data_IF_415829601884
#
_entry.id   IF_415829601884
#
_cell.length_a   1.000
_cell.length_b   1.000
_cell.length_c   1.000
_cell.angle_alpha   90.00
_cell.angle_beta   90.00
_cell.angle_gamma   90.00
#
_symmetry.space_group_name_H-M   'P 1'
#
loop_
_entity.id
_entity.type
_entity.pdbx_description
1 polymer ?
#
# COMPACT_ATOMS: atom_id res chain seq x y z
N UNK A 1 3.82 -9.97 -29.60
CA UNK A 1 4.56 -10.03 -28.29
C UNK A 1 4.28 -9.61 -26.91
N UNK A 2 4.37 -8.31 -27.12
CA UNK A 2 4.07 -7.31 -26.38
C UNK A 2 2.58 -7.09 -25.73
N UNK A 3 1.58 -7.24 -26.60
CA UNK A 3 0.19 -7.37 -26.20
C UNK A 3 -0.43 -8.59 -25.18
N UNK A 4 0.22 -9.55 -25.21
CA UNK A 4 -0.58 -10.67 -24.30
C UNK A 4 0.08 -10.42 -22.64
N UNK A 5 0.85 -9.37 -22.50
CA UNK A 5 1.39 -9.61 -21.58
C UNK A 5 0.58 -8.12 -20.77
N UNK A 6 0.21 -6.98 -21.53
CA UNK A 6 -0.75 -5.90 -21.26
C UNK A 6 -2.26 -6.78 -20.67
N UNK A 7 -2.01 -7.63 -21.60
CA UNK A 7 -3.74 -8.07 -21.26
C UNK A 7 -3.68 -8.66 -20.03
N UNK A 8 -2.96 -9.36 -19.42
CA UNK A 8 -2.51 -10.32 -18.50
C UNK A 8 -2.50 -9.45 -17.54
N UNK A 9 -1.63 -8.29 -17.27
CA UNK A 9 -1.82 -7.61 -16.72
C UNK A 9 -3.05 -6.01 -16.11
N UNK A 10 -3.87 -6.21 -17.23
CA UNK A 10 -5.52 -5.40 -17.02
C UNK A 10 -6.39 -6.76 -16.45
N UNK A 11 -6.38 -7.90 -17.01
CA UNK A 11 -7.00 -8.83 -16.62
C UNK A 11 -7.11 -9.08 -14.97
N UNK A 12 -5.85 -9.16 -14.04
CA UNK A 12 -5.36 -9.21 -12.88
C UNK A 12 -5.63 -7.97 -11.90
N UNK A 13 -6.01 -6.69 -12.48
CA UNK A 13 -6.18 -5.63 -12.25
C UNK A 13 -8.05 -5.72 -12.34
N UNK A 14 -8.61 -6.43 -12.57
CA UNK A 14 -9.65 -6.86 -12.79
C UNK A 14 -10.73 -7.82 -12.00
N UNK A 15 -9.71 -8.79 -11.88
CA UNK A 15 -10.24 -9.84 -10.77
C UNK A 15 -9.56 -9.91 -9.29
N UNK A 16 -10.56 -9.56 -8.77
CA UNK A 16 -10.79 -9.77 -7.33
C UNK A 16 -9.60 -9.47 -6.48
N UNK A 17 -9.08 -8.15 -6.34
CA UNK A 17 -8.67 -8.14 -5.07
C UNK A 17 -8.76 -8.66 -3.88
N UNK A 18 -8.25 -10.14 -3.38
CA UNK A 18 -8.72 -10.51 -2.17
C UNK A 18 -7.02 -10.41 -1.60
N UNK A 19 -7.42 -9.37 -0.61
CA UNK A 19 -6.55 -9.60 0.85
C UNK A 19 -6.06 -10.95 0.95
N UNK A 20 -5.39 -11.63 0.53
CA UNK A 20 -4.74 -12.84 1.21
C UNK A 20 -3.76 -12.08 2.73
N UNK A 21 -4.25 -12.42 3.65
CA UNK A 21 -3.48 -11.86 4.98
C UNK A 21 -2.22 -12.49 4.74
N UNK A 22 -1.99 -13.88 4.12
CA UNK A 22 -0.22 -14.68 3.65
C UNK A 22 0.28 -14.04 2.85
N UNK A 23 -0.09 -12.56 2.29
CA UNK A 23 0.75 -11.96 1.47
C UNK A 23 1.35 -10.99 1.79
N UNK A 24 1.63 -10.43 3.63
CA UNK A 24 2.48 -9.47 4.20
C UNK A 24 3.36 -10.46 4.70
N UNK A 25 4.42 -10.29 5.56
CA UNK A 25 5.47 -10.74 6.44
C UNK A 25 4.34 -10.83 7.91
N UNK A 26 4.29 -12.19 8.27
CA UNK A 26 3.94 -12.20 9.62
C UNK A 26 3.92 -11.34 10.49
N UNK A 27 2.92 -10.93 10.79
CA UNK A 27 2.41 -10.13 12.28
C UNK A 27 2.38 -8.52 11.43
N UNK A 28 2.74 -8.26 10.65
CA UNK A 28 2.71 -6.92 9.50
C UNK A 28 1.74 -7.00 8.66
N UNK A 29 0.50 -6.53 9.07
CA UNK A 29 -0.54 -6.79 8.36
C UNK A 29 -1.37 -5.15 7.77
N UNK A 30 -1.89 -4.70 6.85
CA UNK A 30 -2.95 -4.12 6.99
C UNK A 30 -3.99 -3.85 7.99
N UNK A 31 -4.81 -2.66 8.21
CA UNK A 31 -5.97 -2.65 8.63
C UNK A 31 -6.54 -3.19 8.03
N UNK A 32 -7.94 -4.43 8.63
CA UNK A 32 -8.82 -4.47 7.91
C UNK A 32 -9.69 -3.47 6.45
N UNK A 33 -10.08 -4.03 5.72
CA UNK A 33 -10.63 -3.48 4.63
C UNK A 33 -10.12 -3.06 3.53
N UNK A 34 -8.76 -3.12 3.55
CA UNK A 34 -7.82 -2.91 2.61
C UNK A 34 -7.98 -3.85 1.57
N UNK A 35 -7.60 -4.24 0.26
CA UNK A 35 -7.50 -5.48 -0.85
C UNK A 35 -5.78 -5.21 -1.51
N UNK A 36 -5.63 -6.23 -1.64
CA UNK A 36 -4.12 -6.41 -2.53
C UNK A 36 -4.31 -6.97 -3.34
N UNK A 37 -3.59 -6.66 -4.60
CA UNK A 37 -3.37 -7.45 -6.01
C UNK A 37 -1.72 -7.30 -5.97
N UNK A 38 -0.70 -8.52 -6.10
CA UNK A 38 0.46 -8.54 -6.37
C UNK A 38 0.75 -8.68 -8.23
N UNK A 39 0.98 -7.91 -8.42
CA UNK A 39 1.25 -7.98 -10.31
C UNK A 39 2.51 -8.66 -10.68
N UNK A 40 3.20 -8.24 -9.99
CA UNK A 40 4.95 -8.76 -10.38
C UNK A 40 5.62 -8.96 -8.97
N UNK A 41 6.47 -10.12 -8.86
CA UNK A 41 7.45 -10.24 -7.65
C UNK A 41 6.75 -10.57 -6.61
N UNK A 42 7.48 -10.82 -5.48
CA UNK A 42 7.04 -11.43 -3.54
C UNK A 42 7.33 -10.05 -3.02
N UNK A 43 6.01 -9.78 -2.60
CA UNK A 43 6.50 -8.42 -1.43
C UNK A 43 6.82 -9.24 0.07
N UNK A 44 6.56 -10.47 -0.10
CA UNK A 44 7.24 -11.01 1.33
C UNK A 44 8.16 -11.32 1.42
N UNK A 45 8.93 -11.07 0.38
CA UNK A 45 10.57 -12.18 -0.23
C UNK A 45 11.48 -11.42 0.31
N UNK A 46 12.87 -11.80 1.04
CA UNK A 46 13.81 -11.04 1.40
C UNK A 46 14.41 -10.38 0.56
N UNK A 47 14.13 -10.05 -1.05
CA UNK A 47 15.15 -9.71 -1.83
C UNK A 47 14.26 -9.50 -3.00
N UNK A 48 14.40 -8.35 -4.05
CA UNK A 48 13.42 -8.97 -5.28
C UNK A 48 12.76 -7.08 -5.63
N UNK A 49 12.66 -7.58 -6.82
CA UNK A 49 11.35 -6.20 -6.94
C UNK A 49 10.03 -6.78 -6.55
N UNK A 50 9.36 -5.44 -6.09
CA UNK A 50 7.47 -6.06 -6.23
C UNK A 50 6.94 -4.70 -6.98
N UNK A 51 5.49 -5.44 -7.71
CA UNK A 51 4.72 -4.89 -7.61
C UNK A 51 3.46 -5.10 -7.47
N UNK A 52 2.45 -4.42 -6.48
CA UNK A 52 1.29 -4.29 -5.76
C UNK A 52 0.54 -3.16 -6.46
N UNK A 53 -0.91 -3.95 -6.21
CA UNK A 53 -2.19 -2.27 -6.52
C UNK A 53 -2.67 -2.91 -5.00
N UNK A 54 -3.28 -1.71 -4.24
CA UNK A 54 -4.16 -1.71 -2.91
C UNK A 54 -5.22 -0.91 -2.94
N UNK A 55 -6.39 -1.83 -2.75
CA UNK A 55 -7.44 -1.17 -3.10
C UNK A 55 -8.19 -0.72 -1.80
N UNK A 56 -8.53 0.38 -1.47
CA UNK A 56 -9.00 1.12 -0.04
C UNK A 56 -10.21 1.79 -0.30
N UNK A 57 -11.11 1.13 0.34
CA UNK A 57 -12.30 1.98 1.04
C UNK A 57 -12.29 3.55 0.89
N UNK A 58 -13.70 4.00 1.06
CA UNK A 58 -13.35 5.45 1.48
C UNK A 58 -13.50 5.68 2.99
N UNK A 59 -12.58 6.67 3.38
CA UNK A 59 -12.61 6.86 4.65
C UNK A 59 -11.59 5.56 5.43
N UNK A 60 -10.64 4.93 4.26
CA UNK A 60 -9.77 3.30 5.00
C UNK A 60 -8.47 4.60 5.62
N UNK A 61 -8.13 3.95 6.64
CA UNK A 61 -6.87 4.65 6.96
C UNK A 61 -5.64 3.78 7.52
N UNK A 62 -4.30 4.15 7.33
CA UNK A 62 -3.16 3.65 7.74
C UNK A 62 -2.81 4.11 9.10
N UNK A 63 -2.37 3.94 10.18
CA UNK A 63 -1.80 4.62 11.03
C UNK A 63 -0.03 4.92 10.74
N UNK A 64 0.27 6.13 11.62
CA UNK A 64 1.70 6.08 11.54
C UNK A 64 2.84 4.60 11.15
N UNK A 65 3.40 4.55 10.27
CA UNK A 65 4.22 3.42 9.91
C UNK A 65 5.24 4.00 8.65
N UNK A 66 6.46 2.62 9.17
CA UNK A 66 7.74 3.03 7.96
C UNK A 66 7.76 1.90 7.25
N UNK A 67 8.34 1.31 6.59
CA UNK A 67 8.86 0.71 5.82
C UNK A 67 10.46 0.44 5.54
N UNK A 68 10.84 -0.53 5.18
CA UNK A 68 12.52 -0.47 4.96
C UNK A 68 13.35 -0.55 4.41
N UNK A 69 12.44 -0.36 2.99
CA UNK A 69 13.08 -0.05 1.77
C UNK A 69 11.82 0.86 1.49
N UNK A 70 12.61 1.72 0.03
CA UNK A 70 11.37 3.15 -0.66
C UNK A 70 10.45 2.36 -0.86
N UNK A 71 9.05 2.74 -0.96
CA UNK A 71 7.83 3.05 -1.46
C UNK A 71 7.60 3.42 -2.10
N UNK A 72 7.64 3.62 -3.52
CA UNK A 72 7.49 4.15 -4.47
C UNK A 72 5.67 3.79 -4.79
N UNK A 73 4.85 4.92 -4.91
CA UNK A 73 3.24 4.77 -5.67
C UNK A 73 2.83 5.87 -6.22
N UNK A 74 1.67 4.97 -7.23
CA UNK A 74 1.03 5.79 -8.60
C UNK A 74 -0.64 5.96 -7.97
N UNK A 75 -1.45 6.85 -8.33
CA UNK A 75 -3.10 6.18 -8.11
C UNK A 75 -2.98 6.21 -9.03
N UNK A 76 -3.81 5.41 -9.28
CA UNK A 76 -4.60 4.96 -10.45
C UNK A 76 -6.02 5.30 -10.44
N UNK A 77 -6.70 5.41 -9.41
CA UNK A 77 -8.32 6.13 -9.35
C UNK A 77 -8.27 6.79 -7.36
N UNK A 78 -9.64 7.51 -7.87
CA UNK A 78 -9.81 8.34 -5.74
C UNK A 78 -8.36 9.05 -5.94
N UNK A 79 -8.95 9.09 -4.72
CA UNK A 79 -7.77 10.78 -3.96
C UNK A 79 -6.97 9.60 -2.59
N UNK A 80 -6.04 9.68 -3.01
CA UNK A 80 -5.29 9.47 -1.75
C UNK A 80 -4.59 10.52 -1.01
N UNK A 81 -4.69 10.38 0.02
CA UNK A 81 -3.93 11.85 1.30
C UNK A 81 -2.74 10.92 1.85
N UNK A 82 -1.67 11.56 2.01
CA UNK A 82 -0.50 11.19 2.74
C UNK A 82 0.02 12.29 3.74
N UNK A 83 0.05 11.80 4.77
CA UNK A 83 0.94 12.41 6.18
C UNK A 83 2.04 12.04 6.32
N UNK A 84 2.91 13.09 6.98
CA UNK A 84 4.21 12.58 7.00
C UNK A 84 4.20 12.89 8.53
N UNK A 85 5.12 11.78 9.54
CA UNK A 85 5.13 12.01 11.02
C UNK A 85 4.39 11.02 11.49
N UNK A 86 4.46 11.31 12.54
CA UNK A 86 4.08 10.33 13.84
C UNK A 86 3.09 9.94 14.85
N UNK A 87 2.17 11.22 14.02
CA UNK A 87 0.98 11.81 14.75
C UNK A 87 -0.26 11.81 13.37
N UNK A 88 -1.02 10.90 13.44
CA UNK A 88 -1.98 11.28 12.29
C UNK A 88 -3.00 12.84 12.26
N UNK A 89 -2.80 13.14 11.62
CA UNK A 89 -3.39 14.64 11.70
C UNK A 89 -4.07 14.94 9.84
N UNK A 90 -4.91 14.80 9.80
CA UNK A 90 -5.69 14.82 8.57
C UNK A 90 -5.45 16.64 8.04
N UNK A 91 -5.47 17.17 8.57
CA UNK A 91 -5.06 18.71 8.16
C UNK A 91 -3.75 19.00 7.08
N UNK A 92 -2.69 18.19 8.31
CA UNK A 92 -1.44 18.22 7.58
C UNK A 92 -0.85 17.14 5.94
N UNK A 93 -2.17 16.34 5.45
CA UNK A 93 -1.94 15.82 4.73
C UNK A 93 -2.60 16.40 3.48
N UNK A 94 -1.22 15.47 2.32
CA UNK A 94 -1.32 16.23 0.63
C UNK A 94 -2.26 15.50 -0.09
N UNK A 95 -3.14 15.65 -0.64
CA UNK A 95 -4.15 14.71 -1.10
C UNK A 95 -3.24 14.55 -2.71
N UNK A 96 -3.61 13.40 -2.84
CA UNK A 96 -3.14 12.77 -4.47
C UNK A 96 -4.10 12.28 -5.24
N UNK A 97 -4.33 12.71 -6.37
CA UNK A 97 -5.29 12.75 -7.35
C UNK A 97 -4.74 11.25 -8.28
N UNK A 98 -5.50 10.67 -9.15
CA UNK A 98 -5.22 9.92 -10.42
C UNK A 98 -4.07 10.57 -11.37
N UNK A 99 -3.19 9.34 -11.08
CA UNK A 99 -1.69 10.06 -12.32
C UNK A 99 -0.69 10.68 -11.44
N UNK A 100 -1.16 10.75 -10.00
CA UNK A 100 0.02 11.62 -8.59
C UNK A 100 0.87 10.48 -9.10
N UNK A 101 2.28 10.99 -8.85
CA UNK A 101 3.39 9.66 -8.17
C UNK A 101 4.21 10.08 -7.20
N UNK A 102 4.42 9.45 -6.32
CA UNK A 102 5.31 9.85 -5.00
C UNK A 102 6.17 8.59 -4.65
N UNK A 103 6.85 9.08 -3.90
CA UNK A 103 7.82 8.18 -2.87
C UNK A 103 8.26 8.34 -1.47
N UNK A 104 8.56 7.45 -0.73
CA UNK A 104 8.92 7.38 0.48
C UNK A 104 10.22 6.93 0.68
N UNK A 105 10.88 7.45 0.89
CA UNK A 105 12.41 6.80 1.33
C UNK A 105 12.51 6.01 2.24
N UNK A 106 13.17 4.80 2.70
CA UNK A 106 13.74 4.05 3.53
C UNK A 106 13.47 4.77 5.04
N UNK A 107 12.45 4.25 6.29
CA UNK A 107 12.16 4.66 7.36
C UNK A 107 11.54 5.69 7.39
N UNK A 108 10.78 6.14 6.38
CA UNK A 108 10.01 7.44 6.75
C UNK A 108 8.62 7.26 7.16
N UNK A 109 8.60 8.09 8.51
CA UNK A 109 7.46 8.09 8.95
C UNK A 109 6.14 8.27 8.10
N UNK A 110 5.16 7.55 7.77
CA UNK A 110 4.12 8.64 6.98
C UNK A 110 2.91 7.88 7.55
N UNK A 111 1.48 8.52 7.44
CA UNK A 111 0.13 7.84 7.35
C UNK A 111 -0.78 8.08 6.07
N UNK A 112 -1.63 7.43 6.14
CA UNK A 112 -2.45 6.96 4.81
C UNK A 112 -4.16 7.05 5.21
N UNK A 113 -4.93 8.05 4.23
CA UNK A 113 -6.25 8.07 4.36
C UNK A 113 -6.93 8.01 3.19
N UNK A 114 -7.55 7.27 2.63
CA UNK A 114 -8.63 7.20 1.28
C UNK A 114 -9.77 8.38 1.59
N UNK A 115 -9.42 8.99 0.62
CA UNK A 115 -11.21 9.90 0.66
C UNK A 115 -11.89 9.34 -0.58
N UNK A 116 -12.81 8.94 -0.62
CA UNK A 116 -13.36 8.03 -1.44
C UNK A 116 -12.64 7.00 -1.48
N UNK A 117 -13.35 5.74 -2.83
CA UNK A 117 -12.44 4.33 -2.78
C UNK A 117 -11.64 4.80 -3.88
N UNK A 118 -10.35 4.34 -3.27
CA UNK A 118 -9.22 4.84 -3.72
C UNK A 118 -7.83 3.21 -4.07
N UNK A 119 -7.57 3.05 -5.65
CA UNK A 119 -6.89 2.07 -6.25
C UNK A 119 -5.19 2.95 -6.37
N UNK A 120 -4.20 2.80 -5.42
CA UNK A 120 -2.64 2.85 -5.60
C UNK A 120 -2.22 1.81 -5.81
N UNK A 121 -1.30 2.15 -6.39
CA UNK A 121 -0.11 0.79 -6.78
C UNK A 121 1.65 1.45 -6.80
N UNK A 122 1.88 0.16 -5.44
CA UNK A 122 3.02 0.52 -5.03
C UNK A 122 4.21 -0.68 -5.59
N UNK A 123 4.84 -0.20 -5.73
CA UNK A 123 6.27 -0.92 -6.11
C UNK A 123 7.60 -0.23 -5.52
N UNK A 124 8.56 -1.59 -5.49
CA UNK A 124 9.37 -1.33 -4.53
C UNK A 124 10.48 -2.61 -4.17
N UNK A 125 11.40 -2.79 -3.83
CA UNK A 125 12.08 -3.63 -3.43
C UNK A 125 12.10 -4.38 -1.99
N UNK A 126 11.28 -5.78 -1.94
CA UNK A 126 11.06 -6.55 -1.45
C UNK A 126 12.37 -6.27 0.13
N UNK A 127 11.55 -6.43 1.67
CA UNK A 127 10.07 -6.96 1.71
C UNK A 127 9.17 -5.40 2.07
N UNK A 128 8.03 -5.89 1.31
CA UNK A 128 6.99 -5.02 2.03
C UNK A 128 6.64 -4.78 3.16
N UNK A 129 7.03 -4.43 4.16
CA UNK A 129 6.76 -4.78 5.64
C UNK A 129 6.43 -3.09 6.17
N UNK A 130 5.00 -3.23 7.26
CA UNK A 130 4.73 -2.37 7.69
C UNK A 130 5.17 -2.22 9.30
N UNK A 131 5.69 -1.50 9.72
CA UNK A 131 6.15 -0.94 11.31
C UNK A 131 5.34 0.18 11.17
N UNK A 132 4.56 -0.45 12.51
CA UNK A 132 4.00 0.89 13.28
C UNK A 132 4.44 1.81 14.00
N UNK A 133 4.66 2.82 14.44
CA UNK A 133 4.56 3.36 15.49
C UNK A 133 4.49 3.10 16.85
N UNK A 134 2.78 3.04 16.92
CA UNK A 134 2.13 2.69 17.89
C UNK A 134 2.32 1.22 17.69
N UNK A 135 2.47 0.41 18.86
CA UNK A 135 1.91 -0.70 18.60
C UNK A 135 0.90 -1.43 18.84
N UNK A 136 0.24 -0.71 19.45
CA UNK A 136 -1.50 -0.78 19.08
C UNK A 136 -1.86 -0.32 18.31
N UNK A 137 -1.65 0.17 17.10
CA UNK A 137 -2.33 0.33 16.04
C UNK A 137 -1.96 -1.06 15.02
N UNK A 138 -1.15 -2.23 15.56
CA UNK A 138 -0.65 -3.28 14.68
C UNK A 138 -1.48 -4.13 14.43
N UNK A 139 -2.32 -4.71 13.47
CA UNK A 139 -4.19 -5.48 13.09
C UNK A 139 -3.10 -6.71 14.23
N UNK A 140 -2.35 -7.48 13.78
CA UNK A 140 -1.64 -8.68 14.09
C UNK A 140 -1.90 -9.38 15.71
N UNK A 141 -1.50 -7.82 16.51
CA UNK A 141 -1.51 -7.77 18.05
C UNK A 141 -3.10 -7.54 18.41
N UNK A 142 -3.84 -8.06 17.86
CA UNK A 142 -5.22 -7.76 17.96
C UNK A 142 -6.10 -8.61 18.03
N UNK A 143 -5.65 -9.71 18.10
CA UNK A 143 -5.82 -11.14 17.88
C UNK A 143 -6.16 -11.78 19.18
#
# INVERSE_FOLDING_TARGET
MWQSSLHWAVEIARRNLVVNERLLPQGRSLPAGAQLAVLEGDPTASSGDFTVRLKLPDGYRIPPHWHPNRENATVISGNFKVGMGDTFDESKMTTLGPGSFGYLDSSMHHYVMASGEAVVQVHGMSPLQVNYINPNDDPSKKR
#
